data_IF_767148259487
#
_entry.id   IF_767148259487
#
_cell.length_a   1.000
_cell.length_b   1.000
_cell.length_c   1.000
_cell.angle_alpha   90.00
_cell.angle_beta   90.00
_cell.angle_gamma   90.00
#
_symmetry.space_group_name_H-M   'P 1'
#
loop_
_entity.id
_entity.type
_entity.pdbx_description
1 polymer ?
#
# COMPACT_ATOMS: atom_id res chain seq x y z
N UNK A 1 85.86 49.89 -3.89
CA UNK A 1 85.10 48.63 -3.92
C UNK A 1 83.74 48.56 -2.84
N UNK A 2 82.94 49.12 -3.99
CA UNK A 2 81.55 49.40 -2.68
C UNK A 2 80.20 48.36 -3.19
N UNK A 3 80.11 47.68 -2.47
CA UNK A 3 79.40 46.32 -2.82
C UNK A 3 77.48 46.97 -2.09
N UNK A 4 77.02 47.01 -3.23
CA UNK A 4 75.72 47.67 -2.82
C UNK A 4 74.26 46.43 -2.49
N UNK A 5 73.97 46.02 -1.20
CA UNK A 5 73.09 45.48 -0.82
C UNK A 5 71.38 46.12 -1.59
N UNK A 6 70.85 45.04 -1.70
CA UNK A 6 70.03 45.32 -2.69
C UNK A 6 68.32 44.53 -1.65
N UNK A 7 67.72 45.54 -0.79
CA UNK A 7 66.70 44.99 0.44
C UNK A 7 65.40 44.69 -0.63
N UNK A 8 64.93 43.65 -0.66
CA UNK A 8 63.98 43.26 -0.95
C UNK A 8 62.67 43.33 0.02
N UNK A 9 61.88 44.39 -0.20
CA UNK A 9 60.40 44.62 1.00
C UNK A 9 59.82 43.21 0.51
N UNK A 10 59.14 42.37 1.57
CA UNK A 10 58.29 41.59 1.33
C UNK A 10 56.91 42.22 1.96
N UNK A 11 56.21 42.63 0.89
CA UNK A 11 54.48 43.06 1.28
C UNK A 11 53.62 41.73 1.79
N UNK A 12 53.78 41.64 2.79
CA UNK A 12 52.67 41.27 3.60
C UNK A 12 51.24 41.81 3.78
N UNK A 13 50.62 41.43 2.30
CA UNK A 13 49.24 41.95 2.77
C UNK A 13 48.15 41.57 3.81
N UNK A 14 47.37 41.58 4.55
CA UNK A 14 46.34 41.11 5.66
C UNK A 14 45.71 39.93 5.08
N UNK A 15 46.12 38.45 5.56
CA UNK A 15 45.37 37.86 5.34
C UNK A 15 43.89 38.17 5.94
N UNK A 16 42.60 38.09 4.72
CA UNK A 16 41.56 37.86 5.67
C UNK A 16 41.13 36.58 6.15
N UNK A 17 41.25 36.43 6.93
CA UNK A 17 40.44 35.62 7.82
C UNK A 17 38.96 35.29 7.76
N UNK A 18 38.78 34.46 7.28
CA UNK A 18 37.40 33.89 6.30
C UNK A 18 36.80 33.71 8.52
N UNK A 19 36.06 34.00 9.03
CA UNK A 19 35.56 33.79 10.55
C UNK A 19 34.60 32.99 9.74
N UNK A 20 34.85 31.21 10.48
CA UNK A 20 33.39 30.50 10.24
C UNK A 20 32.37 30.92 10.72
N UNK A 21 31.72 30.92 9.77
CA UNK A 21 29.81 31.87 10.13
C UNK A 21 29.88 30.69 11.12
N UNK A 22 28.97 31.49 12.06
CA UNK A 22 28.52 30.72 13.62
C UNK A 22 28.17 29.73 13.03
N UNK A 23 27.58 28.71 12.87
CA UNK A 23 26.63 27.03 13.53
C UNK A 23 25.56 27.29 13.96
N UNK A 24 25.27 28.55 14.69
CA UNK A 24 23.95 29.15 15.55
C UNK A 24 22.87 29.72 14.09
N UNK A 25 23.86 30.02 12.86
CA UNK A 25 22.68 31.26 11.73
C UNK A 25 21.84 29.85 10.61
N UNK A 26 22.55 28.17 10.87
CA UNK A 26 21.36 27.48 10.26
C UNK A 26 20.12 28.03 10.98
N UNK A 27 19.41 29.00 11.13
CA UNK A 27 17.78 28.95 10.94
C UNK A 27 17.36 27.78 11.17
N UNK A 28 16.62 27.31 11.57
CA UNK A 28 15.81 25.83 11.82
C UNK A 28 14.33 26.45 11.25
N UNK A 29 14.33 26.35 10.00
CA UNK A 29 13.50 26.14 9.02
C UNK A 29 12.40 25.13 9.84
N UNK A 30 11.40 26.16 10.03
CA UNK A 30 10.26 25.28 10.85
C UNK A 30 9.79 23.86 10.52
N UNK A 31 10.32 22.96 10.98
CA UNK A 31 10.08 21.84 10.52
C UNK A 31 8.63 21.29 10.37
N UNK A 32 8.46 20.51 9.41
CA UNK A 32 7.35 20.12 9.05
C UNK A 32 6.89 19.01 10.05
N UNK A 33 5.33 18.83 10.71
CA UNK A 33 5.25 17.60 11.60
C UNK A 33 4.21 16.35 10.84
N UNK A 34 4.15 15.55 10.75
CA UNK A 34 3.51 14.76 10.21
C UNK A 34 3.00 13.31 11.07
N UNK A 35 2.01 13.20 11.57
CA UNK A 35 1.33 12.52 12.63
C UNK A 35 1.17 10.84 11.56
N UNK A 36 1.75 10.10 11.92
CA UNK A 36 1.29 8.59 11.02
C UNK A 36 0.21 7.65 11.51
N UNK A 37 -0.79 7.66 11.29
CA UNK A 37 -1.62 6.93 12.10
C UNK A 37 -1.74 5.22 11.57
N UNK A 38 -1.85 4.01 12.02
CA UNK A 38 -2.34 2.97 11.24
C UNK A 38 -2.64 1.69 12.11
N UNK A 39 -3.20 0.58 11.83
CA UNK A 39 -3.76 -0.05 13.10
C UNK A 39 -2.84 -1.49 13.20
N UNK A 40 -2.22 -2.02 11.83
CA UNK A 40 -1.40 -3.05 11.98
C UNK A 40 0.26 -2.82 12.01
N UNK A 41 0.93 -3.37 11.91
CA UNK A 41 2.42 -3.70 10.88
C UNK A 41 2.42 -4.87 10.64
N UNK A 42 2.12 -4.59 9.09
CA UNK A 42 2.64 -5.33 8.21
C UNK A 42 3.32 -5.30 7.05
N UNK A 43 3.53 -5.93 6.60
CA UNK A 43 4.83 -5.77 5.33
C UNK A 43 4.39 -4.46 4.26
N UNK A 44 2.82 -5.06 3.60
CA UNK A 44 2.02 -3.99 3.05
C UNK A 44 2.10 -2.41 2.90
N UNK A 45 2.00 -2.10 4.73
CA UNK A 45 1.63 -1.24 5.29
C UNK A 45 3.01 -0.10 5.27
N UNK A 46 4.38 -1.23 5.54
CA UNK A 46 5.60 -0.61 5.69
C UNK A 46 6.08 0.02 4.00
N UNK A 47 5.39 -0.95 3.22
CA UNK A 47 5.99 -0.42 1.94
C UNK A 47 5.51 0.98 1.90
N UNK A 48 3.90 1.04 1.48
CA UNK A 48 3.26 1.94 1.52
C UNK A 48 3.54 3.07 2.53
N UNK A 49 3.99 2.99 3.40
CA UNK A 49 4.93 3.85 4.36
C UNK A 49 6.50 4.77 3.75
N UNK A 50 6.80 3.86 3.67
CA UNK A 50 8.28 4.21 2.56
C UNK A 50 7.93 4.79 1.24
N UNK A 51 7.05 4.30 0.77
CA UNK A 51 6.79 5.12 -0.35
C UNK A 51 6.34 6.52 0.08
N UNK A 52 6.00 6.71 0.60
CA UNK A 52 5.54 7.95 1.06
C UNK A 52 6.54 8.71 1.66
N UNK A 53 7.27 8.22 2.15
CA UNK A 53 8.38 9.32 2.84
C UNK A 53 9.04 9.46 1.46
N UNK A 54 9.52 8.69 0.73
CA UNK A 54 10.25 8.54 -0.70
C UNK A 54 9.67 9.74 -1.87
N UNK A 55 8.39 9.94 -1.78
CA UNK A 55 7.89 10.86 -1.88
C UNK A 55 8.10 12.38 -1.74
N UNK A 56 8.11 12.53 -0.42
CA UNK A 56 8.10 13.57 0.67
C UNK A 56 9.77 13.94 0.42
N UNK A 57 10.92 12.94 0.35
CA UNK A 57 12.42 13.65 0.10
C UNK A 57 12.53 13.65 -1.58
N UNK A 58 12.14 13.18 -2.40
CA UNK A 58 11.45 13.98 -3.83
C UNK A 58 11.23 14.99 -3.69
N UNK A 59 10.19 15.70 -3.29
CA UNK A 59 10.03 16.90 -3.21
C UNK A 59 11.21 17.64 -1.68
N UNK A 60 11.73 17.76 -1.32
CA UNK A 60 12.55 18.33 -0.27
C UNK A 60 12.59 18.47 0.89
N UNK A 61 11.47 17.04 1.48
CA UNK A 61 11.14 17.09 3.10
C UNK A 61 11.33 15.96 3.34
N UNK A 62 12.41 16.10 4.03
CA UNK A 62 13.48 15.32 4.84
C UNK A 62 13.21 15.01 6.05
N UNK A 63 13.53 13.64 6.48
CA UNK A 63 13.60 13.25 8.12
C UNK A 63 15.13 13.74 8.65
N UNK A 64 14.75 14.79 9.85
CA UNK A 64 15.86 15.08 10.56
C UNK A 64 16.45 16.16 9.69
N UNK A 65 15.84 16.92 8.78
CA UNK A 65 16.22 18.66 8.31
C UNK A 65 15.06 19.51 8.52
N UNK A 66 13.97 19.01 7.70
CA UNK A 66 12.89 20.09 7.78
C UNK A 66 11.58 19.19 8.13
N UNK A 67 11.63 17.60 8.27
CA UNK A 67 10.55 16.93 8.87
C UNK A 67 10.40 15.89 10.19
N UNK A 68 9.42 16.28 10.82
CA UNK A 68 9.17 15.58 12.47
C UNK A 68 8.07 14.72 11.79
N UNK A 69 8.43 13.10 11.80
CA UNK A 69 7.17 12.05 11.59
C UNK A 69 6.93 11.41 13.32
N UNK A 70 6.20 11.13 13.33
CA UNK A 70 5.38 10.39 14.79
C UNK A 70 4.66 9.39 14.03
N UNK A 71 5.06 8.21 14.49
CA UNK A 71 3.88 7.22 13.94
C UNK A 71 3.53 6.17 14.96
N UNK A 72 1.94 5.87 14.94
CA UNK A 72 1.45 5.87 15.98
C UNK A 72 0.79 4.33 15.13
N UNK A 73 1.07 3.30 15.70
CA UNK A 73 0.35 2.36 15.52
C UNK A 73 -0.93 1.56 16.74
N UNK A 74 -1.37 1.69 16.36
CA UNK A 74 -2.81 1.08 17.05
C UNK A 74 -2.89 0.17 18.10
N UNK A 75 -1.51 -0.94 17.66
CA UNK A 75 -1.49 -2.03 18.08
C UNK A 75 -2.28 -2.49 19.03
N UNK A 76 -3.55 -3.08 18.26
CA UNK A 76 -5.03 -3.90 18.98
C UNK A 76 -4.39 -5.39 18.65
N UNK A 77 -4.29 -6.38 19.41
CA UNK A 77 -4.43 -7.87 19.18
C UNK A 77 -5.47 -7.83 17.79
N UNK A 78 -5.07 -7.47 17.06
CA UNK A 78 -6.07 -7.77 15.46
C UNK A 78 -5.92 -9.18 14.78
N UNK A 79 -5.24 -10.00 15.55
CA UNK A 79 -5.19 -11.95 15.57
C UNK A 79 -6.01 -12.16 16.31
N UNK A 80 -7.13 -11.56 17.42
CA UNK A 80 -7.71 -12.42 18.14
C UNK A 80 -8.99 -12.23 17.32
N UNK A 81 -9.46 -11.46 16.56
CA UNK A 81 -10.85 -11.75 15.85
C UNK A 81 -12.00 -11.13 16.90
N UNK A 82 -13.46 -11.34 16.19
CA UNK A 82 -14.30 -10.77 17.42
C UNK A 82 -14.78 -9.31 17.33
N UNK A 83 -16.04 -9.22 17.55
CA UNK A 83 -17.24 -8.12 17.53
C UNK A 83 -16.28 -6.94 18.72
N UNK A 84 -15.20 -7.59 20.10
CA UNK A 84 -15.03 -6.99 21.10
C UNK A 84 -13.57 -6.44 20.76
N UNK A 85 -12.87 -6.81 19.95
CA UNK A 85 -11.83 -6.65 19.33
C UNK A 85 -12.13 -5.18 18.15
N UNK A 86 -12.94 -5.75 17.58
CA UNK A 86 -12.90 -4.32 16.09
C UNK A 86 -13.83 -3.12 17.26
N UNK A 87 -14.62 -3.32 17.74
CA UNK A 87 -15.02 -1.96 18.47
C UNK A 87 -13.51 -1.55 19.74
N UNK A 88 -12.77 -2.48 20.14
CA UNK A 88 -11.75 -1.91 20.97
C UNK A 88 -10.52 -0.87 19.40
N UNK A 89 -10.29 -1.72 18.52
CA UNK A 89 -9.84 -0.89 17.65
C UNK A 89 -10.64 0.61 16.90
N UNK A 90 -11.36 0.41 17.06
CA UNK A 90 -11.90 1.16 16.65
C UNK A 90 -11.95 2.73 17.86
N UNK A 91 -12.08 2.50 19.08
CA UNK A 91 -12.03 3.07 20.26
C UNK A 91 -10.79 3.91 20.19
N UNK A 92 -10.16 2.96 20.11
CA UNK A 92 -8.59 3.08 20.04
C UNK A 92 -8.03 4.10 18.99
N UNK A 93 -8.37 3.75 17.58
CA UNK A 93 -8.36 4.64 16.34
C UNK A 93 -8.74 5.95 17.01
N UNK A 94 -10.07 6.17 17.57
CA UNK A 94 -10.50 7.73 17.81
C UNK A 94 -10.03 8.38 18.90
N UNK A 95 -9.52 7.31 20.17
CA UNK A 95 -8.70 8.14 20.89
C UNK A 95 -7.29 8.64 20.39
N UNK A 96 -6.46 8.14 19.66
CA UNK A 96 -5.21 8.78 18.77
C UNK A 96 -5.70 9.40 18.07
N UNK A 97 -6.66 9.44 17.18
CA UNK A 97 -7.50 10.69 16.25
C UNK A 97 -7.66 12.12 17.31
N UNK A 98 -8.13 12.06 18.38
CA UNK A 98 -8.05 13.29 18.70
C UNK A 98 -7.14 13.77 19.70
N UNK A 99 -6.10 12.66 20.43
CA UNK A 99 -4.95 13.10 20.43
C UNK A 99 -3.58 13.95 19.33
N UNK A 100 -4.08 13.27 18.08
CA UNK A 100 -3.34 13.52 17.08
C UNK A 100 -4.09 15.10 16.68
N UNK A 101 -5.37 15.18 16.91
CA UNK A 101 -6.09 16.67 16.28
C UNK A 101 -5.50 17.51 17.72
N UNK A 102 -5.35 17.22 18.88
CA UNK A 102 -5.06 18.12 20.10
C UNK A 102 -3.63 18.64 19.75
N UNK A 103 -2.26 17.65 19.33
CA UNK A 103 -1.34 18.43 18.72
C UNK A 103 -1.30 19.04 17.80
N UNK A 104 -2.22 19.13 16.57
CA UNK A 104 -2.26 19.93 15.49
C UNK A 104 -1.18 20.27 14.89
N UNK A 105 -0.58 18.68 14.13
CA UNK A 105 0.31 18.61 13.13
C UNK A 105 -0.02 19.13 11.85
N UNK A 106 0.79 19.59 10.89
CA UNK A 106 0.85 19.94 9.15
C UNK A 106 0.19 19.07 8.48
N UNK A 107 -0.13 18.02 8.94
CA UNK A 107 -0.54 16.60 8.29
C UNK A 107 -0.58 15.48 9.17
N UNK A 108 -1.62 14.49 8.98
CA UNK A 108 -2.33 13.54 9.09
C UNK A 108 -1.81 12.31 7.67
N UNK A 109 -1.01 11.24 8.00
CA UNK A 109 -1.20 10.05 7.01
C UNK A 109 -1.96 9.14 7.65
N UNK A 110 -3.39 8.67 7.06
CA UNK A 110 -3.25 7.28 7.59
C UNK A 110 -3.41 6.24 6.61
N UNK A 111 -2.95 4.82 6.84
CA UNK A 111 -2.63 3.96 6.73
C UNK A 111 -3.30 2.85 6.59
N UNK A 112 -4.40 2.46 5.59
CA UNK A 112 -5.88 1.67 5.66
C UNK A 112 -6.98 1.89 6.03
N UNK A 113 -7.80 1.18 5.43
CA UNK A 113 -9.39 2.08 5.58
C UNK A 113 -9.61 2.42 6.85
N UNK A 114 -9.76 0.90 7.65
CA UNK A 114 -9.78 1.59 9.65
C UNK A 114 -9.42 2.96 10.01
N UNK A 115 -7.81 3.36 9.95
CA UNK A 115 -7.61 3.91 9.88
C UNK A 115 -7.88 5.33 9.49
N UNK A 116 -8.03 5.32 8.55
CA UNK A 116 -9.13 6.52 7.84
C UNK A 116 -10.26 6.71 7.80
N UNK A 117 -11.04 6.16 7.96
CA UNK A 117 -12.67 6.20 8.14
C UNK A 117 -12.88 6.75 9.48
N UNK A 118 -12.42 6.09 10.45
CA UNK A 118 -12.39 6.28 12.00
C UNK A 118 -11.86 7.01 12.71
N UNK A 119 -10.73 7.92 12.07
CA UNK A 119 -10.05 9.28 12.38
C UNK A 119 -10.69 10.08 11.61
N UNK A 120 -11.38 9.94 10.20
CA UNK A 120 -11.71 11.14 9.46
C UNK A 120 -12.24 12.56 10.00
N UNK A 121 -13.61 12.41 10.86
CA UNK A 121 -14.39 13.07 11.26
C UNK A 121 -13.70 14.16 12.30
N UNK A 122 -12.93 13.19 12.93
CA UNK A 122 -12.25 13.91 14.11
C UNK A 122 -11.08 14.95 13.71
N UNK A 123 -10.28 14.76 12.38
CA UNK A 123 -10.03 15.65 12.01
C UNK A 123 -10.37 16.58 10.94
N UNK A 124 -11.44 16.60 10.70
CA UNK A 124 -12.35 17.35 9.51
C UNK A 124 -12.69 18.29 10.51
N UNK A 125 -13.23 17.91 12.18
CA UNK A 125 -13.91 19.01 12.58
C UNK A 125 -12.47 20.01 13.18
N UNK A 126 -11.41 19.48 13.31
CA UNK A 126 -9.90 20.02 13.83
C UNK A 126 -9.13 20.97 12.83
N UNK A 127 -10.00 20.65 11.43
CA UNK A 127 -9.19 21.36 10.62
C UNK A 127 -7.40 20.94 10.24
N UNK A 128 -7.64 19.89 10.60
CA UNK A 128 -6.06 19.03 10.27
C UNK A 128 -6.36 18.07 9.15
N UNK A 129 -5.58 17.92 7.93
CA UNK A 129 -4.69 17.72 6.99
C UNK A 129 -4.87 16.36 7.36
N UNK A 130 -6.15 15.68 6.11
CA UNK A 130 -6.08 14.20 6.54
C UNK A 130 -5.25 13.59 4.60
N UNK A 131 -4.44 12.96 4.68
CA UNK A 131 -4.00 12.06 3.31
C UNK A 131 -4.07 10.66 3.91
N UNK A 132 -4.67 9.78 2.98
CA UNK A 132 -4.93 8.27 3.07
C UNK A 132 -4.46 7.62 2.23
N UNK A 133 -3.63 6.49 2.46
CA UNK A 133 -3.08 5.43 1.98
C UNK A 133 -3.32 4.31 1.97
N UNK A 134 -3.34 3.12 0.85
CA UNK A 134 -3.15 1.65 1.49
C UNK A 134 -5.18 1.54 1.73
N UNK A 135 -5.92 2.40 1.08
CA UNK A 135 -7.24 1.99 0.94
C UNK A 135 -7.57 1.58 -0.19
N UNK A 136 -8.60 0.26 -0.28
CA UNK A 136 -9.15 -0.29 -1.09
C UNK A 136 -9.89 0.36 -1.87
N UNK A 137 -11.07 0.72 -1.08
CA UNK A 137 -12.51 1.68 -1.87
C UNK A 137 -12.60 2.98 -1.13
N UNK A 138 -11.85 4.26 -1.70
CA UNK A 138 -12.20 5.64 -1.31
C UNK A 138 -14.02 5.90 -0.88
N UNK A 139 -14.85 5.20 -1.47
CA UNK A 139 -16.15 5.68 -0.99
C UNK A 139 -16.45 4.83 0.38
N UNK A 140 -15.75 3.68 0.77
CA UNK A 140 -15.80 3.41 2.09
C UNK A 140 -15.10 4.02 3.03
N UNK A 141 -14.23 5.17 3.18
CA UNK A 141 -13.75 5.90 4.02
C UNK A 141 -14.12 6.95 3.65
N UNK A 142 -15.69 7.64 2.78
CA UNK A 142 -16.44 8.92 2.94
C UNK A 142 -16.19 9.92 1.88
N UNK A 143 -15.39 9.38 1.17
CA UNK A 143 -15.15 9.97 -0.34
C UNK A 143 -16.66 9.61 -1.14
N UNK A 144 -16.96 10.73 -2.29
CA UNK A 144 -17.63 10.51 -3.33
C UNK A 144 -17.31 9.81 -4.29
N UNK A 145 -16.13 10.36 -4.71
CA UNK A 145 -15.46 9.98 -5.62
C UNK A 145 -13.92 9.67 -5.73
N UNK A 146 -13.32 9.28 -6.84
CA UNK A 146 -11.92 10.01 -6.74
C UNK A 146 -11.54 11.34 -6.77
N UNK A 147 -12.12 12.20 -7.47
CA UNK A 147 -12.37 13.84 -8.02
C UNK A 147 -12.80 14.33 -6.37
N UNK A 148 -13.48 13.88 -5.46
CA UNK A 148 -14.16 14.25 -4.37
C UNK A 148 -14.34 13.21 -3.37
N UNK A 149 -13.45 13.62 -2.21
CA UNK A 149 -13.02 13.18 -0.80
C UNK A 149 -13.99 13.57 0.16
N UNK A 150 -14.04 15.20 0.26
CA UNK A 150 -14.65 16.29 0.97
C UNK A 150 -14.21 17.05 1.41
N UNK A 151 -14.29 18.04 2.57
CA UNK A 151 -13.13 18.62 3.21
C UNK A 151 -12.36 18.41 3.75
N UNK A 152 -10.46 18.98 3.65
CA UNK A 152 -9.85 18.48 4.57
C UNK A 152 -9.54 17.42 4.18
N UNK A 153 -9.88 16.31 3.11
CA UNK A 153 -9.06 15.15 2.89
C UNK A 153 -8.60 14.87 1.71
N UNK A 154 -7.85 13.84 1.18
CA UNK A 154 -6.97 13.34 -0.02
C UNK A 154 -6.44 12.29 0.48
N UNK A 155 -6.11 11.94 -0.62
CA UNK A 155 -4.89 10.74 -0.50
C UNK A 155 -4.42 9.72 -2.08
N UNK A 156 -4.62 8.24 -1.51
CA UNK A 156 -4.00 7.78 -2.60
C UNK A 156 -4.49 6.10 -2.48
N UNK A 157 -5.13 5.49 -3.62
CA UNK A 157 -6.09 4.05 -3.01
C UNK A 157 -5.63 2.84 -3.85
N UNK A 158 -5.42 1.64 -3.54
CA UNK A 158 -5.34 0.93 -3.93
C UNK A 158 -6.44 0.01 -5.31
N UNK A 159 -7.21 0.91 -5.60
CA UNK A 159 -8.23 0.24 -6.35
C UNK A 159 -7.78 -0.12 -7.60
N UNK A 160 -8.07 -1.56 -7.81
CA UNK A 160 -8.01 -1.53 -9.51
C UNK A 160 -9.54 -2.32 -10.00
N UNK A 161 -9.53 -1.77 -10.75
CA UNK A 161 -10.72 -2.99 -11.85
C UNK A 161 -10.82 -3.84 -12.01
N UNK A 162 -11.60 -4.31 -11.35
CA UNK A 162 -11.72 -6.26 -10.56
C UNK A 162 -12.17 -6.85 -12.17
N UNK A 163 -12.68 -6.84 -13.15
CA UNK A 163 -13.03 -6.89 -14.53
C UNK A 163 -11.58 -6.85 -15.09
N UNK A 164 -10.85 -6.20 -15.18
CA UNK A 164 -9.04 -5.80 -15.94
C UNK A 164 -8.53 -6.80 -15.28
N UNK A 165 -8.79 -6.86 -14.25
CA UNK A 165 -8.16 -7.70 -13.24
C UNK A 165 -8.14 -9.22 -13.39
N UNK A 166 -9.60 -9.67 -13.57
CA UNK A 166 -9.80 -11.22 -13.69
C UNK A 166 -9.78 -11.45 -15.48
N UNK A 167 -9.85 -10.37 -16.12
CA UNK A 167 -9.18 -10.36 -17.86
C UNK A 167 -7.53 -11.00 -17.93
N UNK A 168 -6.85 -10.34 -16.94
CA UNK A 168 -5.58 -11.02 -17.38
C UNK A 168 -5.48 -11.85 -16.40
N UNK A 169 -6.06 -12.42 -15.11
CA UNK A 169 -6.10 -13.97 -14.62
C UNK A 169 -6.45 -14.81 -15.89
N UNK A 170 -7.78 -14.59 -16.98
CA UNK A 170 -8.13 -15.22 -17.37
C UNK A 170 -7.73 -15.41 -18.78
N UNK A 171 -6.84 -14.83 -19.16
CA UNK A 171 -5.31 -14.50 -20.26
C UNK A 171 -4.38 -15.90 -19.86
N UNK A 172 -4.43 -15.81 -18.83
CA UNK A 172 -3.32 -16.50 -18.34
C UNK A 172 -3.50 -18.25 -17.94
N UNK A 173 -4.98 -18.36 -17.71
CA UNK A 173 -5.41 -19.49 -17.00
C UNK A 173 -6.88 -19.21 -17.90
N UNK A 174 -6.52 -19.47 -19.25
CA UNK A 174 -7.75 -19.66 -19.86
C UNK A 174 -9.19 -20.45 -19.71
N UNK A 175 -8.53 -21.83 -19.36
CA UNK A 175 -9.36 -22.74 -18.81
C UNK A 175 -9.76 -22.96 -17.30
N UNK A 176 -9.58 -21.95 -16.77
CA UNK A 176 -9.98 -21.53 -15.17
C UNK A 176 -11.02 -20.48 -15.45
N UNK A 177 -12.42 -21.00 -14.77
CA UNK A 177 -13.71 -20.20 -14.95
C UNK A 177 -14.54 -20.54 -13.69
N UNK A 178 -13.79 -21.60 -12.67
CA UNK A 178 -14.24 -21.35 -11.55
C UNK A 178 -12.90 -21.22 -10.40
N UNK A 179 -13.03 -19.69 -9.88
CA UNK A 179 -12.33 -19.45 -8.62
C UNK A 179 -13.08 -19.61 -7.78
N UNK A 180 -12.33 -20.04 -6.53
CA UNK A 180 -12.29 -19.92 -4.92
C UNK A 180 -11.48 -18.95 -3.96
N UNK A 181 -12.29 -18.12 -3.38
CA UNK A 181 -12.14 -17.30 -2.49
C UNK A 181 -11.92 -17.55 -0.88
N UNK A 182 -11.03 -17.06 -0.48
CA UNK A 182 -11.50 -17.11 0.83
C UNK A 182 -11.21 -16.27 1.33
N UNK A 183 -12.18 -15.43 2.76
CA UNK A 183 -11.65 -13.78 3.03
C UNK A 183 -12.54 -13.97 4.80
N UNK A 184 -12.19 -13.05 5.35
CA UNK A 184 -12.50 -12.66 6.75
C UNK A 184 -14.23 -11.41 6.49
N UNK A 185 -13.96 -11.51 7.99
CA UNK A 185 -15.05 -10.34 8.03
C UNK A 185 -14.42 -8.86 7.73
N UNK A 186 -13.10 -8.65 7.40
CA UNK A 186 -12.52 -7.49 7.05
C UNK A 186 -12.99 -6.84 5.65
N UNK A 187 -13.32 -5.39 6.21
CA UNK A 187 -13.83 -4.55 5.14
C UNK A 187 -13.23 -4.86 3.63
N UNK A 188 -12.36 -4.55 3.29
CA UNK A 188 -11.57 -4.50 2.28
C UNK A 188 -11.59 -5.80 1.48
N UNK A 189 -11.57 -7.14 2.24
CA UNK A 189 -11.58 -8.51 2.04
C UNK A 189 -13.00 -8.74 0.95
N UNK A 190 -14.20 -8.74 1.93
CA UNK A 190 -15.69 -8.15 1.96
C UNK A 190 -16.06 -7.99 0.39
N UNK A 191 -15.13 -6.72 0.32
CA UNK A 191 -15.40 -5.22 -1.16
C UNK A 191 -15.28 -6.02 -2.17
N UNK A 192 -13.46 -6.73 -1.73
CA UNK A 192 -12.79 -6.79 -2.74
C UNK A 192 -13.65 -8.63 -3.59
N UNK A 193 -13.78 -9.41 -2.40
CA UNK A 193 -14.63 -10.39 -3.11
C UNK A 193 -15.77 -10.01 -3.94
N UNK A 194 -16.75 -8.78 -3.31
CA UNK A 194 -17.98 -8.24 -3.98
C UNK A 194 -17.57 -8.41 -5.55
N UNK A 195 -16.27 -7.19 -5.63
CA UNK A 195 -16.05 -6.90 -7.04
C UNK A 195 -15.55 -8.10 -7.46
N UNK A 196 -14.90 -8.74 -7.39
CA UNK A 196 -14.74 -9.80 -8.07
C UNK A 196 -15.77 -10.71 -8.34
N UNK A 197 -16.46 -11.38 -7.61
CA UNK A 197 -17.69 -11.55 -8.20
C UNK A 197 -18.55 -11.27 -9.06
N UNK A 198 -18.48 -9.98 -9.43
CA UNK A 198 -19.37 -9.02 -10.38
C UNK A 198 -18.36 -9.29 -11.48
N UNK A 199 -17.20 -8.46 -12.06
CA UNK A 199 -16.12 -8.72 -12.59
C UNK A 199 -16.15 -9.79 -13.29
N UNK A 200 -16.15 -10.78 -12.24
CA UNK A 200 -16.15 -12.54 -13.15
C UNK A 200 -17.38 -12.84 -13.95
N UNK A 201 -18.92 -12.30 -13.67
CA UNK A 201 -19.55 -12.45 -13.87
C UNK A 201 -20.06 -12.05 -15.69
N UNK A 202 -19.29 -11.02 -16.06
CA UNK A 202 -19.01 -10.22 -17.14
C UNK A 202 -18.33 -11.13 -17.75
N UNK A 203 -17.35 -11.76 -17.45
CA UNK A 203 -16.29 -12.75 -18.34
C UNK A 203 -16.67 -14.02 -18.53
N UNK A 204 -17.81 -14.67 -17.85
CA UNK A 204 -18.65 -15.60 -17.72
C UNK A 204 -17.78 -16.65 -17.07
N UNK A 205 -16.84 -15.96 -16.23
CA UNK A 205 -16.61 -16.80 -14.66
C UNK A 205 -17.08 -16.85 -13.25
N UNK A 206 -16.98 -17.89 -12.62
CA UNK A 206 -17.94 -17.84 -11.27
C UNK A 206 -17.21 -17.42 -10.08
N UNK A 207 -17.06 -17.25 -9.38
CA UNK A 207 -16.82 -16.64 -7.94
C UNK A 207 -17.53 -17.35 -6.87
N UNK A 208 -16.65 -18.65 -6.28
CA UNK A 208 -17.69 -18.90 -4.44
C UNK A 208 -16.62 -19.10 -4.11
N UNK A 209 -17.31 -17.81 -2.58
CA UNK A 209 -16.01 -17.34 -1.32
C UNK A 209 -16.59 -18.29 -0.35
N UNK A 210 -16.00 -18.38 0.48
CA UNK A 210 -16.21 -18.54 2.01
C UNK A 210 -15.71 -17.87 3.04
N UNK A 211 -16.62 -17.05 4.24
CA UNK A 211 -15.77 -16.53 5.18
C UNK A 211 -15.36 -17.20 6.07
N UNK A 212 -14.38 -17.01 6.42
CA UNK A 212 -13.68 -17.50 7.94
C UNK A 212 -13.39 -16.54 9.03
N UNK A 213 -13.21 -16.88 10.31
CA UNK A 213 -12.65 -16.12 11.15
C UNK A 213 -11.34 -15.80 10.90
N UNK A 214 -11.00 -13.90 11.59
CA UNK A 214 -9.32 -14.19 11.57
C UNK A 214 -7.91 -15.19 12.02
N UNK A 215 -9.27 -16.10 12.89
CA UNK A 215 -8.13 -17.09 13.71
C UNK A 215 -8.60 -18.50 13.46
N UNK A 216 -9.52 -19.12 12.38
CA UNK A 216 -9.43 -20.01 11.54
C UNK A 216 -8.11 -20.41 10.69
N UNK A 217 -7.83 -21.91 10.67
CA UNK A 217 -7.53 -22.55 10.20
C UNK A 217 -7.96 -22.34 8.51
N UNK A 218 -7.12 -21.93 7.33
CA UNK A 218 -7.83 -21.92 6.15
C UNK A 218 -8.12 -23.10 5.06
N UNK A 219 -7.64 -23.97 5.51
CA UNK A 219 -7.32 -25.45 4.95
C UNK A 219 -9.16 -26.14 4.82
N UNK A 220 -9.42 -25.86 6.00
CA UNK A 220 -10.78 -26.33 5.92
C UNK A 220 -11.95 -25.86 4.85
N UNK A 221 -11.29 -24.53 4.89
CA UNK A 221 -12.60 -23.61 3.62
C UNK A 221 -11.78 -24.10 2.22
N UNK A 222 -10.64 -24.40 1.97
CA UNK A 222 -10.13 -24.52 0.71
C UNK A 222 -10.50 -25.70 0.35
N UNK A 223 -10.46 -27.06 1.19
CA UNK A 223 -11.54 -28.38 1.10
C UNK A 223 -12.80 -28.48 0.12
N UNK A 224 -13.39 -27.60 1.32
CA UNK A 224 -14.71 -27.39 0.86
C UNK A 224 -15.10 -26.38 -0.05
N UNK A 225 -14.29 -25.59 -0.47
CA UNK A 225 -14.69 -24.91 -1.82
C UNK A 225 -13.77 -25.98 -3.47
N UNK A 226 -12.78 -26.71 -3.42
CA UNK A 226 -12.12 -27.75 -4.28
C UNK A 226 -13.13 -28.77 -4.52
N UNK A 227 -13.87 -29.63 -3.07
CA UNK A 227 -14.72 -30.60 -3.12
C UNK A 227 -16.23 -30.60 -3.62
N UNK A 228 -16.77 -28.93 -3.54
CA UNK A 228 -17.91 -28.64 -3.86
C UNK A 228 -18.85 -28.50 -5.03
N UNK A 229 -19.82 -29.60 -5.29
CA UNK A 229 -19.85 -29.61 -6.78
C UNK A 229 -19.03 -30.03 -7.67
N UNK A 230 -18.94 -29.37 -8.53
CA UNK A 230 -18.03 -29.08 -9.57
C UNK A 230 -16.23 -29.15 -9.15
N UNK A 231 -16.40 -28.35 -8.04
CA UNK A 231 -15.33 -27.67 -7.50
C UNK A 231 -14.76 -26.45 -8.30
N UNK A 232 -13.28 -25.87 -7.30
CA UNK A 232 -12.88 -24.24 -8.61
C UNK A 232 -11.68 -24.98 -9.10
N UNK A 233 -11.37 -24.09 -10.01
CA UNK A 233 -10.33 -24.80 -10.58
C UNK A 233 -8.90 -24.50 -10.75
N UNK A 234 -9.55 -22.71 -9.29
CA UNK A 234 -7.94 -22.09 -9.14
C UNK A 234 -8.36 -21.02 -8.06
N UNK A 235 -7.61 -20.75 -7.00
CA UNK A 235 -7.93 -19.87 -6.17
C UNK A 235 -7.66 -18.55 -6.48
N UNK A 236 -8.46 -17.60 -5.77
CA UNK A 236 -8.22 -16.24 -5.86
C UNK A 236 -7.92 -15.82 -4.96
N UNK A 237 -6.44 -14.68 -4.00
CA UNK A 237 -6.35 -14.21 -2.68
C UNK A 237 -7.10 -12.78 -3.06
N UNK A 238 -8.39 -12.14 -1.80
CA UNK A 238 -8.57 -11.32 -2.04
C UNK A 238 -7.49 -9.91 -1.10
N UNK A 239 -7.97 -8.74 -1.15
CA UNK A 239 -7.06 -8.13 -0.65
C UNK A 239 -7.54 -7.82 1.43
N UNK A 240 -7.30 -8.86 1.65
CA UNK A 240 -7.68 -8.86 2.95
C UNK A 240 -6.59 -9.26 4.14
N UNK A 241 -6.38 -8.28 5.29
CA UNK A 241 -5.49 -8.25 6.18
C UNK A 241 -5.01 -10.00 6.79
N UNK A 242 -5.71 -10.92 6.55
CA UNK A 242 -5.99 -12.34 6.94
C UNK A 242 -4.78 -12.79 6.60
N UNK A 243 -4.34 -12.58 5.33
CA UNK A 243 -3.11 -13.32 4.59
C UNK A 243 -1.83 -12.84 4.91
N UNK A 244 -1.76 -11.80 6.06
CA UNK A 244 -0.60 -10.94 6.18
C UNK A 244 -0.22 -11.54 7.76
N UNK A 245 -1.04 -12.05 8.29
CA UNK A 245 -1.27 -11.96 9.84
C UNK A 245 -0.63 -13.48 10.42
N UNK A 246 -0.32 -14.08 11.55
CA UNK A 246 0.23 -15.19 11.52
C UNK A 246 1.69 -15.49 11.00
N UNK A 247 2.20 -14.70 10.72
CA UNK A 247 3.79 -15.02 10.05
C UNK A 247 3.38 -15.28 8.15
N UNK A 248 2.18 -14.68 7.79
CA UNK A 248 1.54 -15.47 6.79
C UNK A 248 0.81 -16.91 6.25
N UNK A 249 1.01 -17.66 7.66
CA UNK A 249 0.12 -18.59 7.71
C UNK A 249 -1.08 -19.02 6.72
N UNK A 250 -1.59 -18.51 6.76
CA UNK A 250 -3.13 -18.54 6.22
C UNK A 250 -2.75 -18.75 4.53
N UNK A 251 -1.50 -17.63 4.00
CA UNK A 251 -1.12 -17.91 2.59
C UNK A 251 -0.22 -18.74 2.16
N UNK A 252 0.80 -19.49 2.67
CA UNK A 252 1.50 -20.13 3.17
C UNK A 252 0.75 -21.63 3.05
N UNK A 253 -0.34 -21.43 3.58
CA UNK A 253 -1.15 -23.18 3.89
C UNK A 253 -1.97 -23.27 2.40
N UNK A 254 -2.63 -21.64 1.96
CA UNK A 254 -3.36 -21.40 0.79
C UNK A 254 -2.14 -22.05 -0.74
N UNK A 255 -0.93 -21.80 -0.57
CA UNK A 255 0.20 -21.80 -1.58
C UNK A 255 0.50 -23.52 -1.53
N UNK A 256 0.43 -24.06 -0.55
CA UNK A 256 1.23 -25.68 -0.58
C UNK A 256 -0.45 -26.41 -0.83
N UNK A 257 -1.42 -26.18 -0.39
CA UNK A 257 -2.82 -26.46 -0.92
C UNK A 257 -2.96 -26.36 -2.69
N UNK A 258 -2.71 -25.56 -3.25
CA UNK A 258 -2.82 -25.53 -4.65
C UNK A 258 -1.87 -26.23 -5.06
N UNK A 259 -0.72 -26.16 -4.59
CA UNK A 259 0.77 -27.10 -5.31
C UNK A 259 -0.02 -28.47 -5.05
N UNK A 260 -0.13 -28.76 -4.11
CA UNK A 260 -0.63 -30.91 -3.46
C UNK A 260 -1.86 -30.84 -4.75
N UNK A 261 -2.43 -30.13 -4.99
CA UNK A 261 -4.08 -30.38 -5.89
C UNK A 261 -3.57 -29.56 -7.32
N UNK A 262 -2.33 -28.98 -7.92
CA UNK A 262 -2.12 -28.32 -9.01
C UNK A 262 -3.07 -27.34 -9.48
N UNK A 263 -3.67 -27.29 -8.01
CA UNK A 263 -4.48 -26.00 -8.37
C UNK A 263 -3.87 -24.17 -8.54
N UNK A 264 -3.59 -23.41 -9.54
CA UNK A 264 -3.21 -22.23 -9.44
C UNK A 264 -3.98 -21.26 -8.23
N UNK A 265 -2.94 -20.35 -7.69
CA UNK A 265 -3.14 -19.56 -6.90
C UNK A 265 -2.87 -18.06 -7.76
N UNK A 266 -3.85 -17.28 -7.34
CA UNK A 266 -3.48 -16.07 -8.21
C UNK A 266 -3.85 -14.82 -6.69
N UNK A 267 -3.12 -13.81 -6.96
CA UNK A 267 -3.70 -12.70 -6.05
C UNK A 267 -4.06 -11.30 -6.55
N UNK A 268 -5.33 -11.12 -6.11
CA UNK A 268 -5.80 -9.73 -6.70
C UNK A 268 -5.51 -8.73 -5.83
N UNK A 269 -4.19 -8.82 -4.92
CA UNK A 269 -3.54 -7.40 -4.67
C UNK A 269 -2.30 -7.93 -4.52
N UNK A 270 -1.21 -6.96 -4.20
CA UNK A 270 0.40 -7.18 -4.41
C UNK A 270 0.47 -7.48 -2.94
N UNK A 271 -0.20 -8.35 -2.22
CA UNK A 271 0.28 -9.01 -1.20
C UNK A 271 1.29 -10.36 -1.14
N UNK A 272 2.23 -10.71 -0.17
CA UNK A 272 3.00 -11.96 -0.66
C UNK A 272 1.83 -13.18 -0.47
N UNK A 273 1.88 -14.36 -1.22
CA UNK A 273 1.47 -15.60 -1.24
C UNK A 273 2.50 -16.36 -1.45
N UNK A 274 2.87 -17.04 -0.88
CA UNK A 274 4.30 -18.61 -1.53
C UNK A 274 3.28 -19.03 -2.23
N UNK A 275 3.82 -19.04 -3.24
CA UNK A 275 3.16 -20.48 -3.98
C UNK A 275 2.30 -19.68 -5.06
N UNK A 276 2.10 -18.24 -4.98
CA UNK A 276 0.90 -17.83 -5.98
C UNK A 276 2.10 -17.91 -7.57
N UNK A 277 0.95 -18.08 -8.42
CA UNK A 277 1.43 -18.15 -10.06
C UNK A 277 0.89 -16.57 -10.37
N UNK A 278 0.54 -15.69 -10.14
CA UNK A 278 0.08 -14.87 -10.90
C UNK A 278 -0.11 -13.94 -9.60
N UNK A 279 0.02 -12.54 -9.82
CA UNK A 279 0.10 -11.40 -9.17
C UNK A 279 -0.73 -10.28 -9.83
N UNK A 280 -1.88 -9.91 -9.31
CA UNK A 280 -2.24 -8.34 -10.29
C UNK A 280 -2.96 -7.70 -9.46
N UNK A 281 -2.38 -6.14 -9.69
CA UNK A 281 -2.82 -5.16 -8.62
C UNK A 281 -2.42 -4.27 -7.95
N UNK A 282 -2.58 -2.67 -7.42
CA UNK A 282 -1.54 -1.87 -7.08
C UNK A 282 -0.52 -2.12 -6.05
N UNK A 283 0.96 -1.52 -6.27
CA UNK A 283 1.78 -1.67 -5.42
C UNK A 283 1.23 -0.88 -4.54
N UNK A 284 1.88 -1.02 -2.85
CA UNK A 284 1.51 -0.59 -1.87
C UNK A 284 2.77 0.29 -1.58
N UNK A 285 4.05 0.46 -2.33
CA UNK A 285 4.99 1.11 -2.49
C UNK A 285 4.86 2.66 -3.15
N UNK A 286 3.82 2.04 -4.46
CA UNK A 286 3.45 3.41 -5.27
C UNK A 286 2.57 4.21 -5.09
N UNK A 287 1.26 2.80 -4.72
CA UNK A 287 0.11 4.54 -4.14
C UNK A 287 0.83 4.75 -2.58
N UNK A 288 1.70 4.59 -1.83
CA UNK A 288 2.45 5.66 -0.76
C UNK A 288 3.18 6.48 -1.53
N UNK A 289 3.99 5.95 -2.21
CA UNK A 289 4.29 7.53 -2.85
C UNK A 289 3.68 8.47 -4.11
N UNK A 290 2.26 7.72 -4.45
CA UNK A 290 1.31 8.95 -4.79
C UNK A 290 0.66 9.63 -3.65
N UNK A 291 0.33 9.06 -2.65
CA UNK A 291 -0.12 9.81 -0.90
C UNK A 291 0.97 10.93 -0.54
N UNK A 292 2.56 10.49 -0.69
CA UNK A 292 3.35 11.56 -0.60
C UNK A 292 3.62 12.39 -1.30
N UNK A 293 2.98 12.38 -2.69
CA UNK A 293 2.92 13.36 -3.74
C UNK A 293 1.84 14.40 -3.13
N UNK A 294 0.51 14.12 -2.57
CA UNK A 294 0.00 15.31 -2.42
C UNK A 294 0.09 15.82 -1.37
N UNK A 295 0.28 15.20 0.19
CA UNK A 295 1.15 15.61 1.33
C UNK A 295 2.28 16.74 0.81
N UNK A 296 2.87 16.55 -0.41
CA UNK A 296 3.91 17.56 -0.65
C UNK A 296 3.23 18.89 -1.22
N UNK A 297 1.89 18.46 -1.97
CA UNK A 297 1.95 19.92 -2.84
C UNK A 297 0.58 20.61 -1.19
N UNK A 298 0.13 19.74 -0.39
CA UNK A 298 0.03 20.46 1.17
C UNK A 298 0.57 21.00 1.76
N UNK A 299 1.84 20.40 2.11
CA UNK A 299 2.73 20.74 2.89
C UNK A 299 3.79 22.20 2.11
N UNK A 300 4.06 22.26 1.19
CA UNK A 300 4.65 22.93 0.43
C UNK A 300 4.10 24.12 0.12
N UNK A 301 2.88 23.94 -0.66
CA UNK A 301 2.61 25.17 -1.34
C UNK A 301 1.22 25.38 -0.84
N UNK A 302 0.94 24.70 0.30
CA UNK A 302 -0.62 25.01 0.92
C UNK A 302 -1.56 24.65 0.02
N UNK A 303 -1.69 23.85 -0.65
CA UNK A 303 -2.65 23.24 -1.52
C UNK A 303 -3.70 22.90 -0.69
N UNK A 304 -4.99 22.95 -0.62
CA UNK A 304 -5.89 23.00 -0.02
C UNK A 304 -6.49 21.24 0.02
N UNK A 305 -6.50 20.06 0.62
CA UNK A 305 -6.50 18.98 0.32
C UNK A 305 -7.97 18.55 -0.56
N UNK A 306 -9.08 19.02 -0.43
CA UNK A 306 -9.93 19.01 -0.98
C UNK A 306 -9.92 19.37 -2.34
N UNK A 307 -9.32 20.09 -2.96
CA UNK A 307 -9.20 20.36 -4.56
C UNK A 307 -8.17 19.42 -4.94
N UNK A 308 -7.40 18.17 -4.10
CA UNK A 308 -6.25 17.33 -5.02
C UNK A 308 -7.47 15.79 -5.08
N UNK A 309 -7.35 15.61 -5.96
CA UNK A 309 -8.22 14.26 -6.52
C UNK A 309 -7.41 13.05 -5.47
N UNK A 310 -8.17 11.71 -5.14
CA UNK A 310 -7.37 10.52 -4.69
C UNK A 310 -6.90 9.88 -5.65
N UNK A 311 -5.38 9.87 -5.50
CA UNK A 311 -4.22 8.92 -6.90
C UNK A 311 -4.42 7.53 -7.05
N UNK A 312 -4.74 7.38 -7.97
CA UNK A 312 -4.50 5.70 -7.84
C UNK A 312 -3.09 5.15 -8.90
N UNK A 313 -2.93 4.20 -9.15
CA UNK A 313 -1.78 3.85 -10.02
C UNK A 313 -2.78 3.32 -11.47
N UNK A 314 -2.32 3.92 -12.32
CA UNK A 314 -3.26 3.97 -13.52
C UNK A 314 -3.21 2.54 -14.03
N UNK A 315 -2.22 1.74 -14.29
CA UNK A 315 -2.22 0.32 -14.76
C UNK A 315 -1.44 -0.45 -13.36
N UNK A 316 -2.52 -1.50 -13.50
CA UNK A 316 -2.33 -2.19 -12.00
C UNK A 316 -0.65 -2.98 -12.62
N UNK A 317 -0.03 -3.43 -11.43
CA UNK A 317 0.79 -4.42 -11.93
C UNK A 317 1.05 -5.90 -11.91
N UNK A 318 1.34 -6.69 -12.46
CA UNK A 318 1.26 -8.05 -13.14
C UNK A 318 2.22 -8.71 -13.08
N UNK A 319 2.26 -9.59 -11.79
CA UNK A 319 3.84 -10.29 -12.03
C UNK A 319 3.50 -11.69 -11.87
N UNK A 320 4.31 -12.33 -12.60
CA UNK A 320 4.00 -13.88 -12.96
C UNK A 320 5.28 -14.62 -12.12
N UNK A 321 5.11 -16.12 -11.86
CA UNK A 321 6.18 -16.55 -10.97
C UNK A 321 6.76 -17.62 -12.13
N UNK A 322 7.48 -17.83 -13.19
CA UNK A 322 7.60 -18.26 -14.18
C UNK A 322 7.93 -20.23 -13.44
N UNK A 323 8.68 -20.02 -12.59
CA UNK A 323 8.84 -21.81 -11.81
C UNK A 323 7.64 -22.28 -11.12
N UNK A 324 6.34 -21.49 -10.84
CA UNK A 324 5.23 -22.29 -10.57
C UNK A 324 4.48 -22.22 -11.56
N UNK A 325 4.19 -21.73 -12.89
CA UNK A 325 3.61 -21.70 -14.22
C UNK A 325 4.33 -23.40 -14.74
N UNK A 326 5.47 -23.52 -14.76
CA UNK A 326 6.41 -24.72 -14.94
C UNK A 326 5.54 -25.86 -14.36
N UNK A 327 5.57 -25.68 -13.11
CA UNK A 327 5.00 -26.64 -11.86
C UNK A 327 3.83 -26.93 -11.89
N UNK A 328 2.98 -26.22 -12.65
CA UNK A 328 1.34 -26.31 -12.99
C UNK A 328 1.19 -26.98 -14.62
N UNK A 329 2.29 -27.37 -15.40
CA UNK A 329 1.84 -27.32 -16.53
C UNK A 329 1.74 -25.99 -17.64
N UNK A 330 1.67 -25.28 -17.15
CA UNK A 330 0.70 -24.02 -17.74
C UNK A 330 1.95 -23.11 -18.82
N UNK A 331 1.66 -23.41 -19.69
CA UNK A 331 2.70 -21.99 -20.40
C UNK A 331 1.40 -20.81 -20.86
N UNK A 332 2.32 -19.47 -21.10
CA UNK A 332 1.91 -18.56 -21.29
C UNK A 332 1.86 -17.90 -22.58
N UNK A 333 0.13 -17.56 -22.95
CA UNK A 333 0.42 -16.96 -24.75
C UNK A 333 1.52 -16.39 -25.21
N UNK A 334 1.80 -16.82 -26.35
CA UNK A 334 3.01 -16.12 -27.26
C UNK A 334 3.06 -14.55 -26.79
N UNK A 335 1.62 -13.80 -27.20
CA UNK A 335 1.65 -12.31 -26.71
C UNK A 335 2.02 -11.83 -25.64
N UNK A 336 1.78 -12.71 -24.39
CA UNK A 336 2.22 -12.45 -23.27
C UNK A 336 3.66 -12.27 -23.65
N UNK A 337 3.86 -13.37 -23.54
CA UNK A 337 5.99 -13.41 -23.70
C UNK A 337 6.75 -12.45 -24.22
N UNK A 338 5.87 -12.32 -25.20
CA UNK A 338 6.91 -11.55 -26.31
C UNK A 338 6.49 -9.94 -25.49
N UNK A 339 6.11 -9.68 -24.53
CA UNK A 339 5.89 -8.35 -24.00
C UNK A 339 6.24 -8.14 -22.15
N UNK A 340 7.21 -9.67 -21.92
CA UNK A 340 7.45 -9.76 -20.25
C UNK A 340 9.08 -8.84 -20.26
N UNK A 341 9.00 -8.28 -19.13
CA UNK A 341 10.57 -7.94 -18.63
C UNK A 341 10.73 -8.60 -17.78
N UNK A 342 11.99 -8.51 -17.19
CA UNK A 342 12.65 -9.43 -15.77
C UNK A 342 12.03 -8.52 -14.82
N UNK A 343 11.35 -8.87 -13.64
CA UNK A 343 11.10 -8.32 -12.77
C UNK A 343 12.26 -8.59 -11.57
N UNK A 344 12.06 -7.58 -10.66
CA UNK A 344 12.95 -8.30 -9.36
C UNK A 344 12.31 -9.89 -9.06
N UNK A 345 13.69 -10.84 -8.07
CA UNK A 345 13.05 -11.73 -7.29
C UNK A 345 12.74 -13.41 -8.30
N UNK A 346 13.42 -13.15 -9.90
CA UNK A 346 12.46 -14.31 -10.39
C UNK A 346 11.58 -14.20 -11.52
N UNK A 347 10.49 -13.29 -11.04
CA UNK A 347 9.52 -12.72 -11.49
C UNK A 347 9.38 -12.34 -12.71
N UNK A 348 8.39 -12.57 -13.59
CA UNK A 348 8.36 -11.91 -15.12
C UNK A 348 7.06 -10.87 -14.67
N UNK A 349 7.18 -9.44 -15.04
CA UNK A 349 6.34 -8.36 -15.13
C UNK A 349 5.70 -8.35 -16.57
N UNK A 350 3.97 -8.25 -16.78
CA UNK A 350 3.38 -8.40 -17.74
C UNK A 350 3.17 -7.11 -18.02
N UNK A 351 3.61 -6.78 -19.38
CA UNK A 351 2.63 -5.52 -20.05
C UNK A 351 0.84 -5.26 -19.95
N UNK A 352 0.48 -4.56 -19.20
CA UNK A 352 -0.59 -3.92 -18.89
C UNK A 352 -1.25 -3.50 -20.76
N UNK A 353 -2.40 -4.48 -21.60
CA UNK A 353 -2.73 -3.59 -22.22
C UNK A 353 -3.38 -2.45 -22.38
#
# INVERSE_FOLDING_TARGET
MKILALAAALCCGPALAIEPLPLEAMEQQPGFKVEVLQVTDIEPYQEAYAGFIGALRANQIEAGRNLRVNRVKVDFDAERGGFWSKLGVVMRIRQEAQRIAAARPDLVLAIGSPATKYARGILEDAKVPLVFTAVANPVDVGCVSLADCGPGVTGSTLYTNMRDALTMVHRVFPNASRIGMVHTDDENGVANVAAAAGGARELGMAVTARQVAKTDNIVPALKALHQQGEGVQMFAVPLDTYYGLHRYEAAIDLGDYGAEHKLPVVTLAMVRVPGAALYVGAEFGAVGYLAGTQAAKILKNHTKPEVLPVLRQEKPTVLVDPARLAALDIRLPEALLARRTQARNGYWQLAWE
#
